data_IF_662397046160
#
_entry.id   IF_662397046160
#
_cell.length_a   1.000
_cell.length_b   1.000
_cell.length_c   1.000
_cell.angle_alpha   90.00
_cell.angle_beta   90.00
_cell.angle_gamma   90.00
#
_symmetry.space_group_name_H-M   'P 1'
#
loop_
_entity.id
_entity.type
_entity.pdbx_description
1 polymer ?
#
# COMPACT_ATOMS: atom_id res chain seq x y z
N UNK A 1 -13.76 3.56 4.15
CA UNK A 1 -13.94 1.84 4.06
C UNK A 1 -12.44 1.23 4.76
N UNK A 2 -12.73 0.49 5.59
CA UNK A 2 -11.10 0.30 6.32
C UNK A 2 -10.23 -1.03 5.91
N UNK A 3 -9.46 -1.22 6.39
CA UNK A 3 -8.64 -1.99 6.38
C UNK A 3 -8.93 -3.15 6.96
N UNK A 4 -8.69 -4.45 7.00
CA UNK A 4 -9.23 -5.42 7.95
C UNK A 4 -8.20 -6.33 8.07
N UNK A 5 -8.21 -7.20 9.11
CA UNK A 5 -7.08 -8.50 9.37
C UNK A 5 -6.84 -9.08 8.08
N UNK A 6 -8.10 -9.64 7.49
CA UNK A 6 -7.72 -10.70 6.25
C UNK A 6 -7.18 -10.21 5.36
N UNK A 7 -7.71 -8.91 5.11
CA UNK A 7 -6.65 -8.35 4.33
C UNK A 7 -5.21 -8.06 4.43
N UNK A 8 -4.53 -7.50 5.48
CA UNK A 8 -3.50 -8.06 5.43
C UNK A 8 -2.51 -9.55 5.91
N UNK A 9 -3.83 -10.52 5.91
CA UNK A 9 -3.15 -11.33 6.35
C UNK A 9 -2.44 -12.08 4.74
N UNK A 10 -3.06 -11.62 3.91
CA UNK A 10 -2.75 -11.98 2.46
C UNK A 10 -0.96 -11.14 2.26
N UNK A 11 -0.59 -10.46 2.71
CA UNK A 11 0.37 -9.44 2.24
C UNK A 11 1.66 -10.45 3.20
N UNK A 12 2.55 -11.47 2.62
CA UNK A 12 3.67 -11.93 3.09
C UNK A 12 4.63 -11.16 3.82
N UNK A 13 5.12 -10.33 4.25
CA UNK A 13 5.63 -8.78 4.52
C UNK A 13 4.58 -9.26 6.13
N UNK A 14 3.47 -9.51 6.10
CA UNK A 14 3.11 -9.47 7.90
C UNK A 14 2.50 -10.83 8.43
N UNK A 15 2.78 -11.80 7.72
CA UNK A 15 2.46 -13.37 7.99
C UNK A 15 3.09 -13.63 9.28
N UNK A 16 4.11 -12.55 9.80
CA UNK A 16 4.68 -13.55 10.93
C UNK A 16 4.75 -12.73 12.22
N UNK A 17 3.22 -11.61 12.18
CA UNK A 17 2.81 -10.74 13.22
C UNK A 17 1.63 -11.46 13.39
N UNK A 18 1.76 -11.36 15.00
CA UNK A 18 0.48 -12.02 15.75
C UNK A 18 -1.11 -11.44 15.51
N UNK A 19 -2.16 -11.80 15.54
CA UNK A 19 -3.75 -11.26 15.52
C UNK A 19 -3.40 -10.08 16.15
N UNK A 20 -3.42 -9.87 17.66
CA UNK A 20 -3.41 -8.30 17.84
C UNK A 20 -2.50 -7.36 17.49
N UNK A 21 -1.18 -7.91 16.60
CA UNK A 21 -0.30 -6.94 16.07
C UNK A 21 -1.21 -6.23 14.55
N UNK A 22 -1.32 -7.42 13.95
CA UNK A 22 -2.77 -7.08 12.78
C UNK A 22 -3.63 -6.22 12.92
N UNK A 23 -4.44 -6.15 14.37
CA UNK A 23 -5.62 -5.36 14.44
C UNK A 23 -4.82 -4.23 14.51
N UNK A 24 -3.67 -4.04 15.08
CA UNK A 24 -2.95 -2.70 15.47
C UNK A 24 -2.98 -2.26 14.45
N UNK A 25 -2.32 -2.87 13.67
CA UNK A 25 -1.19 -2.38 12.09
C UNK A 25 -2.64 -2.01 11.01
N UNK A 26 -4.20 -2.80 11.06
CA UNK A 26 -5.15 -2.14 10.19
C UNK A 26 -5.89 -0.86 11.36
N UNK A 27 -5.64 -0.73 12.19
CA UNK A 27 -6.06 0.86 12.31
C UNK A 27 -5.05 1.86 12.53
N UNK A 28 -4.17 1.34 11.89
CA UNK A 28 -3.18 2.79 11.15
C UNK A 28 -3.31 2.55 9.77
N UNK A 29 -3.44 1.98 8.93
CA UNK A 29 -3.38 1.70 7.93
C UNK A 29 -4.69 2.79 6.93
N UNK A 30 -4.61 3.92 6.17
CA UNK A 30 -5.95 4.01 5.66
C UNK A 30 -6.11 3.20 4.19
N UNK A 31 -6.90 3.23 3.70
CA UNK A 31 -7.61 2.48 2.43
C UNK A 31 -7.60 3.50 1.04
N UNK A 32 -6.85 3.47 0.01
CA UNK A 32 -7.66 4.49 -1.05
C UNK A 32 -7.62 3.60 -1.97
N UNK A 33 -8.21 4.21 -3.11
CA UNK A 33 -8.20 3.36 -4.17
C UNK A 33 -8.93 4.33 -5.59
N UNK A 34 -7.96 3.79 -6.22
CA UNK A 34 -7.65 4.64 -7.40
C UNK A 34 -8.51 3.70 -8.69
N UNK A 35 -8.67 4.53 -9.95
CA UNK A 35 -9.63 4.18 -11.32
C UNK A 35 -7.88 3.93 -12.14
N UNK A 36 -8.20 3.22 -13.16
CA UNK A 36 -7.36 2.87 -13.92
C UNK A 36 -6.47 4.27 -14.86
N UNK A 37 -5.66 4.58 -14.60
CA UNK A 37 -4.71 5.35 -15.18
C UNK A 37 -4.37 6.56 -14.41
N UNK A 38 -5.22 6.57 -12.96
CA UNK A 38 -4.74 7.24 -12.03
C UNK A 38 -3.75 7.44 -11.20
N UNK A 39 -3.24 8.52 -11.65
CA UNK A 39 -1.40 8.54 -10.58
C UNK A 39 -1.72 9.12 -8.87
N UNK A 40 -1.13 7.68 -8.18
CA UNK A 40 -0.87 7.70 -6.95
C UNK A 40 -0.28 8.45 -6.41
N UNK A 41 1.05 8.54 -6.73
CA UNK A 41 2.31 9.80 -6.68
C UNK A 41 3.50 9.91 -6.95
N UNK A 42 4.39 10.94 -7.11
CA UNK A 42 5.22 11.51 -8.05
C UNK A 42 6.40 11.25 -7.48
N UNK A 43 7.71 10.82 -8.01
CA UNK A 43 9.10 11.33 -7.58
C UNK A 43 9.33 12.20 -7.20
N UNK A 44 9.67 12.73 -5.74
CA UNK A 44 9.93 14.09 -5.30
C UNK A 44 8.60 14.60 -4.25
N UNK A 45 7.34 14.09 -4.34
CA UNK A 45 6.84 14.15 -3.53
C UNK A 45 6.98 13.77 -1.95
N UNK A 46 6.42 14.76 -0.86
CA UNK A 46 6.47 14.80 0.43
C UNK A 46 6.44 13.16 0.85
N UNK A 47 7.31 12.33 1.50
CA UNK A 47 7.14 10.93 2.19
C UNK A 47 5.91 10.41 2.68
N UNK A 48 5.05 10.39 2.41
CA UNK A 48 3.31 10.04 3.16
C UNK A 48 3.66 8.43 4.32
N UNK A 49 4.38 7.68 3.57
CA UNK A 49 4.49 6.25 4.45
C UNK A 49 5.01 5.52 3.57
N UNK A 50 4.32 4.33 4.12
CA UNK A 50 4.48 2.89 3.16
C UNK A 50 2.96 2.38 2.83
N UNK A 51 3.34 2.05 1.59
CA UNK A 51 2.15 1.85 1.05
C UNK A 51 1.83 0.27 0.33
N UNK A 52 0.78 -0.13 0.55
CA UNK A 52 0.91 -1.73 0.10
C UNK A 52 -0.63 -1.68 -0.56
N UNK A 53 -0.56 -2.59 -1.87
CA UNK A 53 -1.38 -3.12 -2.98
C UNK A 53 -2.62 -4.13 -2.43
N UNK A 54 -3.28 -3.53 -2.03
CA UNK A 54 -4.63 -4.87 -1.24
C UNK A 54 -4.52 -5.56 -2.63
N UNK A 55 -5.28 -4.58 -3.65
CA UNK A 55 -5.82 -5.21 -4.76
C UNK A 55 -5.74 -4.30 -6.19
N UNK A 56 -5.62 -5.42 -7.18
CA UNK A 56 -5.37 -4.58 -8.39
C UNK A 56 -3.71 -4.76 -9.12
N UNK A 57 -3.06 -4.10 -9.81
CA UNK A 57 -1.89 -3.68 -10.33
C UNK A 57 -1.29 -2.15 -10.70
N UNK A 58 -0.34 -2.05 -9.99
CA UNK A 58 0.08 -0.63 -10.19
C UNK A 58 1.54 -0.81 -11.09
N UNK A 59 1.64 0.14 -11.83
CA UNK A 59 3.05 0.27 -12.37
C UNK A 59 4.10 1.96 -11.84
N UNK A 60 5.20 0.91 -11.35
CA UNK A 60 6.05 1.69 -11.04
C UNK A 60 6.85 2.31 -12.23
N UNK A 61 7.46 3.62 -12.34
CA UNK A 61 8.09 4.33 -13.50
C UNK A 61 9.02 5.14 -12.71
N UNK A 62 10.56 4.87 -13.17
CA UNK A 62 11.42 5.46 -12.68
C UNK A 62 11.44 6.67 -13.69
N UNK A 63 11.84 7.93 -13.83
CA UNK A 63 12.22 8.56 -15.04
C UNK A 63 14.04 9.10 -14.77
N UNK A 64 14.66 7.95 -15.76
CA UNK A 64 15.52 8.60 -16.06
C UNK A 64 15.96 10.14 -17.06
N UNK A 65 17.23 10.68 -16.73
CA UNK A 65 17.44 11.76 -17.68
C UNK A 65 18.26 11.16 -19.20
N UNK A 66 18.14 9.93 -19.19
CA UNK A 66 19.00 9.32 -20.46
C UNK A 66 17.87 7.94 -20.54
N UNK A 67 17.09 7.87 -22.06
CA UNK A 67 16.71 6.54 -22.69
C UNK A 67 17.32 5.29 -22.10
#
# INVERSE_FOLDING_TARGET
MTVTVDDLAKIPAFQTLSPPQLVQLASMLVRQSYMPGELIFLEGDESVGLWFVLRGRVKIIKQSLGG
#
